data_IF_751237150530
#
_entry.id   IF_751237150530
#
_cell.length_a   1.000
_cell.length_b   1.000
_cell.length_c   1.000
_cell.angle_alpha   90.00
_cell.angle_beta   90.00
_cell.angle_gamma   90.00
#
_symmetry.space_group_name_H-M   'P 1'
#
loop_
_entity.id
_entity.type
_entity.pdbx_description
1 polymer ?
#
# COMPACT_ATOMS: atom_id res chain seq x y z
N UNK A 1 16.92 39.13 -34.27
CA UNK A 1 17.55 37.12 -33.33
C UNK A 1 16.72 37.02 -33.21
N UNK A 2 16.00 35.67 -33.57
CA UNK A 2 14.86 34.82 -33.14
C UNK A 2 15.74 33.97 -33.19
N UNK A 3 17.28 33.17 -32.99
CA UNK A 3 17.42 32.06 -32.77
C UNK A 3 17.24 31.39 -31.27
N UNK A 4 17.96 32.45 -30.45
CA UNK A 4 18.13 32.21 -29.37
C UNK A 4 16.79 32.01 -28.48
N UNK A 5 16.08 32.43 -28.30
CA UNK A 5 15.13 32.35 -27.78
C UNK A 5 14.16 30.57 -28.33
N UNK A 6 14.10 30.20 -29.15
CA UNK A 6 13.47 29.10 -29.63
C UNK A 6 14.29 27.56 -29.09
N UNK A 7 15.70 28.41 -29.54
CA UNK A 7 16.75 27.40 -28.57
C UNK A 7 16.52 27.36 -27.03
N UNK A 8 16.52 28.19 -26.27
CA UNK A 8 16.11 28.33 -24.94
C UNK A 8 14.88 27.15 -24.62
N UNK A 9 13.61 27.64 -25.42
CA UNK A 9 12.83 26.90 -25.09
C UNK A 9 12.49 25.33 -25.19
N UNK A 10 13.62 25.28 -26.80
CA UNK A 10 13.72 23.64 -27.27
C UNK A 10 14.28 23.42 -25.86
N UNK A 11 15.68 23.84 -25.20
CA UNK A 11 16.32 23.57 -23.96
C UNK A 11 15.55 23.06 -22.81
N UNK A 12 14.75 24.15 -22.17
CA UNK A 12 13.84 24.04 -21.13
C UNK A 12 13.03 22.20 -21.07
N UNK A 13 12.52 22.36 -22.74
CA UNK A 13 11.57 21.08 -22.54
C UNK A 13 12.12 19.76 -22.67
N UNK A 14 13.37 19.87 -23.09
CA UNK A 14 14.42 18.87 -23.04
C UNK A 14 14.62 18.51 -21.57
N UNK A 15 15.33 19.36 -20.58
CA UNK A 15 15.07 19.51 -19.18
C UNK A 15 13.90 18.61 -18.71
N UNK A 16 12.63 18.84 -18.69
CA UNK A 16 11.80 18.20 -18.43
C UNK A 16 11.86 17.07 -18.56
N UNK A 17 11.60 16.62 -19.55
CA UNK A 17 11.83 15.24 -20.86
C UNK A 17 12.49 14.11 -20.41
N UNK A 18 14.01 14.86 -19.64
CA UNK A 18 15.09 14.25 -18.91
C UNK A 18 15.11 13.79 -17.62
N UNK A 19 14.41 14.95 -17.02
CA UNK A 19 14.66 14.81 -15.61
C UNK A 19 13.87 13.75 -14.73
N UNK A 20 14.88 13.32 -14.08
CA UNK A 20 14.71 12.11 -13.53
C UNK A 20 14.85 12.11 -11.58
N UNK A 21 14.34 11.36 -11.25
CA UNK A 21 14.48 11.59 -9.14
C UNK A 21 15.90 11.05 -9.30
N UNK A 22 16.11 9.95 -9.26
CA UNK A 22 17.39 9.66 -9.42
C UNK A 22 17.54 9.04 -7.90
N UNK A 23 18.86 9.63 -7.75
CA UNK A 23 19.35 9.86 -6.09
C UNK A 23 18.47 10.83 -5.05
N UNK A 24 17.76 11.43 -5.42
CA UNK A 24 17.56 13.34 -5.26
C UNK A 24 16.42 13.01 -4.34
N UNK A 25 16.20 13.14 -3.36
CA UNK A 25 14.46 13.61 -3.09
C UNK A 25 13.69 13.62 -3.62
N UNK A 26 12.01 13.22 -3.31
CA UNK A 26 10.81 13.91 -3.67
C UNK A 26 11.01 15.94 -3.85
N UNK A 27 11.14 16.05 -2.81
CA UNK A 27 10.86 17.25 -3.01
C UNK A 27 11.67 17.93 -4.03
N UNK A 28 13.18 17.77 -3.51
CA UNK A 28 14.16 17.98 -4.58
C UNK A 28 13.56 17.89 -5.80
N UNK A 29 13.26 16.93 -6.54
CA UNK A 29 13.16 16.44 -8.23
C UNK A 29 11.51 17.24 -8.29
N UNK A 30 10.39 17.64 -7.49
CA UNK A 30 9.36 18.32 -7.72
C UNK A 30 9.56 19.64 -7.88
N UNK A 31 10.35 20.32 -7.19
CA UNK A 31 10.93 22.24 -7.26
C UNK A 31 11.70 21.62 -8.44
N UNK A 32 12.27 21.11 -8.85
CA UNK A 32 13.14 21.17 -9.78
C UNK A 32 12.37 21.04 -11.51
N UNK A 33 11.43 20.81 -11.92
CA UNK A 33 10.18 20.44 -12.56
C UNK A 33 9.85 21.50 -12.45
N UNK A 34 8.77 21.98 -11.53
CA UNK A 34 8.38 23.22 -11.00
C UNK A 34 8.68 24.65 -11.54
N UNK A 35 9.64 24.68 -11.45
CA UNK A 35 11.14 25.66 -11.80
C UNK A 35 10.83 25.79 -13.41
N UNK A 36 11.42 24.69 -14.11
CA UNK A 36 11.23 24.34 -15.25
C UNK A 36 10.08 25.03 -16.25
N UNK A 37 9.24 24.48 -15.54
CA UNK A 37 7.30 24.58 -15.98
C UNK A 37 7.32 26.50 -15.77
N UNK A 38 7.53 26.63 -14.78
CA UNK A 38 7.54 28.46 -14.20
C UNK A 38 8.59 29.16 -15.17
N UNK A 39 9.70 28.59 -15.71
CA UNK A 39 10.91 29.50 -16.75
C UNK A 39 9.92 29.24 -17.97
N UNK A 40 9.06 28.11 -18.52
CA UNK A 40 8.57 27.57 -19.66
C UNK A 40 7.62 28.35 -20.18
N UNK A 41 6.31 28.51 -18.76
CA UNK A 41 5.25 29.70 -18.59
C UNK A 41 5.78 31.51 -19.13
N UNK A 42 7.10 31.39 -18.08
CA UNK A 42 7.61 32.87 -18.42
C UNK A 42 7.66 33.03 -19.62
N UNK A 43 8.11 32.22 -20.65
CA UNK A 43 8.46 32.23 -21.88
C UNK A 43 7.25 32.21 -23.04
N UNK A 44 6.06 32.41 -22.15
CA UNK A 44 4.62 31.82 -23.23
C UNK A 44 4.28 30.65 -23.63
N UNK A 45 4.99 29.82 -22.92
CA UNK A 45 4.62 28.25 -23.02
C UNK A 45 4.26 27.46 -22.03
N UNK A 46 3.43 27.75 -21.51
CA UNK A 46 2.78 27.22 -20.15
C UNK A 46 3.11 24.97 -20.53
N UNK A 47 2.86 24.61 -19.25
CA UNK A 47 2.83 23.14 -19.45
C UNK A 47 1.55 23.05 -18.96
N UNK A 48 0.74 22.36 -19.42
CA UNK A 48 -0.74 21.84 -19.17
C UNK A 48 -0.34 20.66 -17.67
N UNK A 49 -1.43 20.81 -16.67
CA UNK A 49 -1.32 20.00 -15.79
C UNK A 49 -1.50 18.56 -16.01
N UNK A 50 -1.71 17.94 -16.84
CA UNK A 50 -1.65 16.52 -17.75
C UNK A 50 -0.30 16.25 -18.21
N UNK A 51 0.75 17.56 -18.99
CA UNK A 51 2.03 16.90 -19.29
C UNK A 51 3.11 17.15 -18.27
N UNK A 52 2.88 18.08 -17.05
CA UNK A 52 3.08 17.96 -15.84
C UNK A 52 3.17 16.89 -15.33
N UNK A 53 1.92 16.04 -15.09
CA UNK A 53 1.90 14.75 -15.06
C UNK A 53 2.78 13.52 -15.43
N UNK A 54 2.78 13.69 -16.84
CA UNK A 54 3.57 12.74 -17.48
C UNK A 54 4.82 12.86 -17.23
N UNK A 55 5.35 14.22 -17.29
CA UNK A 55 6.74 14.31 -16.75
C UNK A 55 7.60 13.66 -15.27
N UNK A 56 6.07 14.13 -14.47
CA UNK A 56 7.10 13.38 -13.21
C UNK A 56 6.64 12.10 -13.11
N UNK A 57 6.14 11.26 -13.44
CA UNK A 57 5.54 9.99 -13.61
C UNK A 57 6.84 9.15 -14.47
N UNK A 58 7.32 9.94 -15.66
CA UNK A 58 8.47 9.68 -16.73
C UNK A 58 9.52 9.48 -15.59
N UNK A 59 9.66 10.36 -14.73
CA UNK A 59 11.16 10.43 -14.07
C UNK A 59 11.46 9.34 -13.06
N UNK A 60 10.94 8.91 -12.25
CA UNK A 60 10.41 8.23 -11.23
C UNK A 60 11.05 6.48 -11.26
N UNK A 61 11.43 6.27 -10.35
CA UNK A 61 11.89 4.76 -10.60
C UNK A 61 10.72 4.01 -9.97
N UNK A 62 11.50 2.52 -9.95
CA UNK A 62 10.08 1.63 -10.11
C UNK A 62 9.90 1.25 -8.57
N UNK A 63 10.28 1.73 -7.06
CA UNK A 63 9.82 1.98 -6.53
C UNK A 63 8.71 2.89 -5.98
N UNK A 64 8.15 3.53 -6.62
CA UNK A 64 7.14 4.34 -7.32
C UNK A 64 5.75 3.78 -7.69
N UNK A 65 6.52 2.69 -8.29
CA UNK A 65 4.81 2.15 -9.04
C UNK A 65 3.55 2.02 -8.85
N UNK A 66 3.59 1.41 -7.66
CA UNK A 66 2.06 1.70 -7.03
C UNK A 66 1.65 3.16 -7.21
N UNK A 67 2.43 4.26 -7.21
CA UNK A 67 1.84 5.27 -7.17
C UNK A 67 1.57 5.52 -8.94
N UNK A 68 2.61 5.61 -9.67
CA UNK A 68 2.29 5.71 -11.04
C UNK A 68 1.02 4.76 -11.60
N UNK A 69 0.74 3.72 -11.22
CA UNK A 69 -0.62 2.72 -11.54
C UNK A 69 -1.82 3.31 -10.74
N UNK A 70 -1.60 3.97 -9.78
CA UNK A 70 -2.60 4.88 -9.15
C UNK A 70 -3.41 5.95 -9.77
N UNK A 71 -2.42 6.46 -10.37
CA UNK A 71 -2.44 7.79 -11.54
C UNK A 71 -3.39 6.90 -12.26
N UNK A 72 -2.42 6.62 -13.36
CA UNK A 72 -3.04 6.12 -14.96
C UNK A 72 -4.27 5.00 -14.65
N UNK A 73 -4.58 4.26 -13.66
CA UNK A 73 -6.09 3.74 -13.37
C UNK A 73 -7.15 5.06 -13.14
N UNK A 74 -6.83 6.53 -13.13
CA UNK A 74 -7.76 7.57 -12.56
C UNK A 74 -8.35 8.00 -14.10
N UNK A 75 -9.71 8.31 -14.28
CA UNK A 75 -10.30 9.30 -15.31
C UNK A 75 -10.43 10.08 -15.45
N UNK A 76 -10.29 10.93 -14.07
CA UNK A 76 -9.66 12.36 -13.99
C UNK A 76 -8.50 12.81 -13.60
N UNK A 77 -7.67 14.12 -14.11
CA UNK A 77 -6.30 14.30 -14.40
C UNK A 77 -5.88 14.75 -12.64
N UNK A 78 -4.74 14.34 -11.84
CA UNK A 78 -3.92 14.61 -10.70
C UNK A 78 -4.02 15.75 -10.81
N UNK A 79 -4.33 16.72 -9.53
CA UNK A 79 -3.31 18.26 -9.52
C UNK A 79 -1.92 17.41 -8.93
N UNK A 80 -1.28 18.90 -9.35
CA UNK A 80 0.02 18.93 -8.62
C UNK A 80 0.66 18.55 -7.66
N UNK A 81 -0.25 19.02 -6.52
CA UNK A 81 0.12 19.36 -5.18
C UNK A 81 -0.43 17.77 -4.18
N UNK A 82 -1.54 17.15 -5.28
CA UNK A 82 -2.21 15.80 -4.96
C UNK A 82 -0.90 14.72 -4.97
N UNK A 83 -0.37 14.79 -6.39
CA UNK A 83 0.66 13.66 -6.32
C UNK A 83 1.81 13.94 -5.69
N UNK A 84 2.18 15.26 -5.82
CA UNK A 84 3.39 15.30 -4.58
C UNK A 84 3.24 15.11 -2.98
N UNK A 85 2.07 15.03 -2.46
CA UNK A 85 1.72 14.59 -1.04
C UNK A 85 1.86 12.86 -1.16
N UNK A 86 1.31 12.23 -2.06
CA UNK A 86 1.23 10.75 -2.13
C UNK A 86 2.61 10.48 -2.56
N UNK A 87 3.37 11.06 -3.33
CA UNK A 87 5.12 10.59 -3.68
C UNK A 87 5.84 10.86 -2.18
N UNK A 88 5.69 12.26 -1.55
CA UNK A 88 6.39 12.02 -0.38
C UNK A 88 5.81 10.47 0.79
N UNK A 89 4.64 10.44 0.89
CA UNK A 89 4.42 9.51 1.49
C UNK A 89 4.83 7.86 1.22
N UNK A 90 4.96 7.75 -0.09
CA UNK A 90 5.75 6.65 -0.75
C UNK A 90 7.07 6.63 -0.59
N UNK A 91 8.01 8.06 -1.03
CA UNK A 91 9.39 8.02 -0.53
C UNK A 91 9.48 7.48 1.53
N UNK A 92 8.39 7.90 2.11
CA UNK A 92 8.61 7.32 3.25
C UNK A 92 8.59 6.06 4.01
N UNK A 93 7.31 5.71 2.95
CA UNK A 93 7.09 4.23 3.06
C UNK A 93 8.47 3.35 2.48
N UNK A 94 9.12 3.71 1.28
CA UNK A 94 10.44 2.93 0.85
C UNK A 94 11.00 2.79 1.40
N UNK A 95 11.28 3.93 2.44
CA UNK A 95 12.87 4.33 3.58
C UNK A 95 12.51 3.44 4.59
N UNK A 96 11.02 3.27 5.07
CA UNK A 96 10.85 2.29 6.42
C UNK A 96 10.74 1.09 5.74
N UNK A 97 10.56 0.29 4.96
CA UNK A 97 10.71 -1.04 4.01
C UNK A 97 12.08 -1.07 4.30
N UNK A 98 13.37 -0.46 3.89
CA UNK A 98 14.52 -0.58 4.06
C UNK A 98 15.20 -0.77 4.99
N UNK A 99 14.79 -0.39 6.41
CA UNK A 99 14.79 -0.50 7.64
C UNK A 99 14.42 -1.89 8.95
N UNK A 100 13.44 -2.52 7.60
CA UNK A 100 12.68 -3.69 8.09
C UNK A 100 13.97 -4.81 7.74
N UNK A 101 15.32 -4.92 8.15
CA UNK A 101 16.03 -6.61 8.16
C UNK A 101 14.72 -7.72 8.28
N UNK A 102 14.87 -8.76 7.75
CA UNK A 102 13.89 -9.60 8.20
C UNK A 102 14.30 -10.36 9.60
N UNK A 103 13.50 -10.07 11.11
CA UNK A 103 14.29 -10.58 12.00
C UNK A 103 13.53 -12.52 11.81
N UNK A 104 14.83 -13.14 11.93
CA UNK A 104 14.64 -14.58 12.42
C UNK A 104 13.56 -15.08 12.90
N UNK A 105 12.13 -15.95 11.98
CA UNK A 105 11.28 -16.39 12.67
C UNK A 105 11.99 -16.84 13.98
N UNK A 106 11.93 -16.79 15.30
CA UNK A 106 11.64 -18.23 16.53
C UNK A 106 10.69 -18.61 16.76
N UNK A 107 11.01 -19.93 15.58
CA UNK A 107 10.04 -21.18 15.87
C UNK A 107 9.66 -21.62 17.50
N UNK A 108 8.76 -20.97 18.45
CA UNK A 108 8.41 -21.20 19.65
C UNK A 108 7.42 -23.19 19.40
N UNK A 109 8.61 -23.68 19.56
CA UNK A 109 8.14 -25.26 19.52
C UNK A 109 7.46 -25.22 21.38
N UNK A 110 6.09 -25.37 21.47
CA UNK A 110 5.86 -25.70 22.27
C UNK A 110 5.82 -27.53 22.60
N UNK A 111 6.34 -27.79 23.44
CA UNK A 111 7.04 -29.04 24.24
C UNK A 111 5.84 -29.24 24.76
N UNK A 112 4.66 -30.28 24.18
CA UNK A 112 3.72 -30.27 24.96
C UNK A 112 3.88 -32.10 26.14
N UNK A 113 3.92 -31.39 27.62
CA UNK A 113 4.25 -31.72 28.65
C UNK A 113 3.33 -33.39 28.91
N UNK A 114 3.99 -34.69 28.81
CA UNK A 114 2.59 -35.67 28.91
C UNK A 114 2.64 -35.75 30.46
N UNK A 115 1.46 -35.42 30.79
CA UNK A 115 0.57 -35.39 32.44
C UNK A 115 0.68 -36.99 32.07
N UNK A 116 1.66 -37.41 33.09
CA UNK A 116 1.45 -38.90 33.47
C UNK A 116 0.17 -38.41 35.01
N UNK A 117 -0.96 -39.56 34.98
CA UNK A 117 -1.91 -40.12 35.75
C UNK A 117 -3.00 -40.67 35.09
N UNK A 118 -3.04 -41.53 34.85
CA UNK A 118 -4.34 -42.66 34.95
C UNK A 118 -4.10 -43.95 35.58
N UNK A 119 -4.29 -44.93 36.62
CA UNK A 119 -4.70 -45.68 36.89
C UNK A 119 -5.71 -46.78 36.32
N UNK A 120 -6.20 -47.84 35.95
CA UNK A 120 -7.53 -48.56 36.18
C UNK A 120 -7.91 -48.12 35.08
N UNK A 121 -8.46 -49.13 34.45
CA UNK A 121 -8.86 -50.29 34.82
C UNK A 121 -10.04 -51.08 33.29
N UNK A 122 -9.53 -52.39 33.06
CA UNK A 122 -10.48 -53.60 33.00
C UNK A 122 -10.94 -53.81 31.79
N UNK A 123 -11.01 -54.67 30.63
CA UNK A 123 -11.92 -54.48 29.45
C UNK A 123 -10.95 -55.70 28.91
N UNK A 124 -11.63 -57.05 28.50
CA UNK A 124 -11.19 -58.17 27.83
C UNK A 124 -11.68 -58.03 26.76
N UNK A 125 -11.29 -58.69 26.22
CA UNK A 125 -11.27 -59.34 24.24
C UNK A 125 -10.82 -60.36 23.90
N UNK A 126 -10.94 -61.50 23.62
CA UNK A 126 -10.57 -61.56 22.24
C UNK A 126 -12.15 -62.48 21.12
N UNK A 127 -11.70 -62.05 19.79
CA UNK A 127 -12.22 -62.94 18.79
C UNK A 127 -13.58 -62.94 18.87
N UNK A 128 -14.52 -63.04 17.39
CA UNK A 128 -14.11 -63.56 16.06
C UNK A 128 -15.35 -62.89 15.24
N UNK A 129 -14.52 -62.64 13.68
CA UNK A 129 -15.29 -62.93 12.85
C UNK A 129 -16.62 -62.43 12.61
N UNK A 130 -17.20 -61.66 11.49
CA UNK A 130 -17.64 -61.92 10.33
C UNK A 130 -18.46 -60.95 9.21
N UNK A 131 -17.78 -61.03 7.92
CA UNK A 131 -18.08 -60.37 6.95
C UNK A 131 -18.98 -59.61 6.56
N UNK A 132 -19.03 -58.58 5.87
CA UNK A 132 -20.06 -57.95 4.75
C UNK A 132 -19.72 -56.61 4.25
N UNK A 133 -18.68 -56.76 2.76
CA UNK A 133 -19.40 -55.72 1.58
C UNK A 133 -19.86 -54.32 1.97
N UNK A 134 -19.74 -53.61 1.55
CA UNK A 134 -19.83 -52.22 1.17
C UNK A 134 -18.85 -50.72 0.96
N UNK A 135 -19.16 -50.57 -0.38
CA UNK A 135 -18.46 -49.51 -1.20
C UNK A 135 -19.26 -48.40 -0.89
N UNK A 136 -18.72 -47.57 0.09
CA UNK A 136 -19.52 -45.96 0.04
C UNK A 136 -18.50 -44.97 0.88
N UNK A 137 -17.95 -43.99 0.14
CA UNK A 137 -17.61 -42.87 0.37
C UNK A 137 -18.72 -42.26 0.45
N UNK A 138 -18.83 -41.19 1.05
CA UNK A 138 -18.69 -39.77 1.66
C UNK A 138 -19.19 -39.21 3.20
N UNK A 139 -18.05 -38.64 3.82
CA UNK A 139 -18.87 -37.56 4.46
C UNK A 139 -17.99 -36.28 4.33
N UNK A 140 -18.21 -35.62 3.58
CA UNK A 140 -19.06 -34.38 4.04
C UNK A 140 -19.15 -33.82 4.97
N UNK A 141 -17.65 -33.51 5.71
CA UNK A 141 -17.07 -32.33 6.23
C UNK A 141 -17.61 -31.06 5.97
N UNK A 142 -19.18 -30.05 5.81
CA UNK A 142 -18.86 -29.07 6.02
C UNK A 142 -18.98 -28.54 7.15
N UNK A 143 -18.14 -27.59 7.75
CA UNK A 143 -18.28 -26.86 8.75
C UNK A 143 -18.65 -25.20 8.28
N UNK A 144 -19.95 -24.84 8.47
CA UNK A 144 -20.78 -24.08 8.34
C UNK A 144 -20.14 -23.06 9.00
N UNK A 145 -19.71 -21.67 8.41
CA UNK A 145 -19.37 -20.41 8.66
C UNK A 145 -20.28 -19.58 8.80
N UNK A 146 -21.34 -19.27 9.76
CA UNK A 146 -22.46 -18.37 10.08
C UNK A 146 -21.45 -17.48 11.34
N UNK A 147 -21.39 -16.21 11.11
CA UNK A 147 -21.70 -15.15 11.28
C UNK A 147 -22.22 -14.96 12.62
N UNK A 148 -21.65 -13.78 13.58
CA UNK A 148 -22.77 -12.68 13.95
C UNK A 148 -23.36 -12.61 15.14
N UNK A 149 -22.59 -12.29 16.44
CA UNK A 149 -22.93 -11.34 17.56
C UNK A 149 -22.18 -10.54 17.83
N UNK A 150 -22.57 -9.07 17.51
CA UNK A 150 -23.52 -8.13 17.90
C UNK A 150 -22.86 -7.91 19.30
N UNK A 151 -22.02 -6.71 19.88
CA UNK A 151 -21.69 -6.05 20.85
C UNK A 151 -22.30 -4.46 20.68
N UNK A 152 -23.52 -4.39 21.41
CA UNK A 152 -23.88 -2.72 21.10
C UNK A 152 -23.72 -2.45 22.90
N UNK A 153 -23.78 -1.16 23.07
CA UNK A 153 -23.83 0.21 23.74
C UNK A 153 -23.36 -0.51 25.60
N UNK A 154 -22.62 0.21 26.41
CA UNK A 154 -23.06 1.11 27.36
C UNK A 154 -21.86 2.27 27.64
N UNK A 155 -22.70 3.27 27.13
CA UNK A 155 -22.77 4.51 27.90
C UNK A 155 -21.76 5.10 28.71
N UNK A 156 -21.89 6.08 28.93
CA UNK A 156 -20.72 7.37 29.26
C UNK A 156 -21.14 9.01 29.07
N UNK A 157 -21.56 9.25 29.57
CA UNK A 157 -22.40 10.56 29.23
C UNK A 157 -21.21 11.52 29.68
N UNK A 158 -20.68 12.86 29.54
CA UNK A 158 -20.71 14.05 30.04
C UNK A 158 -20.41 15.00 28.56
N UNK A 159 -22.19 15.79 28.95
CA UNK A 159 -22.18 17.19 28.03
C UNK A 159 -22.01 18.23 28.99
N UNK A 160 -21.03 19.72 28.94
CA UNK A 160 -20.93 21.05 29.04
C UNK A 160 -20.87 21.69 28.05
N UNK A 161 -21.69 22.08 26.85
CA UNK A 161 -22.42 23.32 27.01
C UNK A 161 -21.38 24.51 26.45
N UNK A 162 -21.57 24.08 24.91
CA UNK A 162 -21.57 25.60 23.99
C UNK A 162 -22.38 26.80 24.61
N UNK A 163 -21.36 27.70 24.58
CA UNK A 163 -21.47 28.90 25.03
C UNK A 163 -21.61 30.37 23.78
N UNK A 164 -23.07 30.29 23.34
CA UNK A 164 -23.01 31.19 21.75
C UNK A 164 -22.93 32.34 22.19
N UNK A 165 -22.79 33.52 21.07
CA UNK A 165 -23.17 34.37 20.69
C UNK A 165 -22.47 36.40 20.97
N UNK A 166 -22.45 36.67 19.86
CA UNK A 166 -22.72 38.27 19.46
C UNK A 166 -21.16 38.37 20.23
#
# INVERSE_FOLDING_TARGET
MVGTRRNHLKQLKERLRTASKGTQSITTYMHHLKQTADLLASLGSPVSVEDMTDYVLHGLDDGYRAIIDAVNARDTPINFDDLHERLLIQELSIGAAQRQTPAPLTALNAQARPNSNDKSQHGQNPAQSTQRTGTRKPFLGRCQCIKKTSNRIKEGLSPLENNFRI
#
